data_IF_522374714310
#
_entry.id   IF_522374714310
#
_cell.length_a   1.000
_cell.length_b   1.000
_cell.length_c   1.000
_cell.angle_alpha   90.00
_cell.angle_beta   90.00
_cell.angle_gamma   90.00
#
_symmetry.space_group_name_H-M   'P 1'
#
loop_
_entity.id
_entity.type
_entity.pdbx_description
1 polymer ?
#
# COMPACT_ATOMS: atom_id res chain seq x y z
N UNK A 1 -2.14 13.99 2.78
CA UNK A 1 -1.02 14.02 4.32
C UNK A 1 -0.48 13.36 3.40
N UNK A 2 0.99 13.60 3.70
CA UNK A 2 2.19 13.09 3.09
C UNK A 2 3.19 12.67 4.37
N UNK A 3 3.64 11.10 4.72
CA UNK A 3 4.46 10.46 5.20
C UNK A 3 6.38 11.35 4.78
N UNK A 4 6.40 11.99 6.01
CA UNK A 4 8.13 12.30 5.63
C UNK A 4 8.97 12.21 6.56
N UNK A 5 10.18 11.98 6.01
CA UNK A 5 11.12 11.15 6.81
C UNK A 5 12.23 12.28 6.86
N UNK A 6 12.39 12.23 8.41
CA UNK A 6 13.44 13.00 8.85
C UNK A 6 14.84 12.68 9.71
N UNK A 7 15.82 12.62 8.46
CA UNK A 7 17.00 11.94 8.77
C UNK A 7 17.84 13.11 9.10
N UNK A 8 18.86 12.65 10.19
CA UNK A 8 20.20 13.00 10.45
C UNK A 8 20.71 12.62 11.70
N UNK A 9 22.46 13.10 12.21
CA UNK A 9 22.66 13.17 13.50
C UNK A 9 21.64 13.39 14.12
N UNK A 10 21.37 12.52 15.71
CA UNK A 10 20.83 13.57 16.35
C UNK A 10 21.01 14.34 17.89
N UNK A 11 22.30 13.53 18.83
CA UNK A 11 22.79 14.90 19.66
C UNK A 11 23.31 16.10 19.05
N UNK A 12 23.64 16.50 17.96
CA UNK A 12 24.11 17.98 17.39
C UNK A 12 22.88 18.49 16.89
N UNK A 13 21.65 17.98 16.19
CA UNK A 13 20.71 18.61 15.49
C UNK A 13 19.14 18.43 16.12
N UNK A 14 19.55 18.09 17.26
CA UNK A 14 18.12 18.07 18.18
C UNK A 14 17.12 19.27 18.36
N UNK A 15 17.19 20.33 18.33
CA UNK A 15 16.50 21.56 18.73
C UNK A 15 16.15 21.40 16.87
N UNK A 16 17.31 21.51 15.68
CA UNK A 16 16.74 21.63 14.44
C UNK A 16 15.28 21.13 13.81
N UNK A 17 15.88 19.47 14.36
CA UNK A 17 14.63 18.23 14.07
C UNK A 17 13.41 18.96 14.75
N UNK A 18 13.29 19.06 16.49
CA UNK A 18 12.10 19.86 16.91
C UNK A 18 11.81 21.19 16.02
N UNK A 19 12.09 21.81 15.29
CA UNK A 19 11.88 23.27 14.73
C UNK A 19 10.94 22.17 13.07
N UNK A 20 12.14 21.36 12.58
CA UNK A 20 11.55 20.72 11.40
C UNK A 20 10.31 19.97 11.37
N UNK A 21 10.11 18.89 12.62
CA UNK A 21 9.16 18.53 13.01
C UNK A 21 7.89 19.12 13.12
N UNK A 22 8.02 19.99 13.75
CA UNK A 22 6.89 21.12 13.95
C UNK A 22 6.17 21.82 12.50
N UNK A 23 7.28 22.42 11.97
CA UNK A 23 6.60 22.33 10.60
C UNK A 23 6.11 21.84 9.11
N UNK A 24 6.79 20.71 9.64
CA UNK A 24 5.99 19.17 8.99
C UNK A 24 4.57 19.28 9.36
N UNK A 25 4.23 19.13 10.55
CA UNK A 25 3.00 19.19 10.96
C UNK A 25 1.80 20.18 10.77
N UNK A 26 2.53 21.89 10.81
CA UNK A 26 1.80 22.29 10.79
C UNK A 26 1.45 22.77 9.54
N UNK A 27 2.41 21.94 8.39
CA UNK A 27 1.88 22.11 7.04
C UNK A 27 0.84 20.82 7.05
N UNK A 28 0.33 20.00 7.71
CA UNK A 28 -0.96 19.34 7.67
C UNK A 28 -0.04 17.35 7.17
N UNK A 29 1.17 17.36 7.52
CA UNK A 29 1.45 16.30 6.92
C UNK A 29 2.46 15.23 8.34
N UNK A 30 2.68 13.92 8.33
CA UNK A 30 3.54 13.78 9.55
C UNK A 30 5.20 13.24 8.80
N UNK A 31 5.09 13.39 10.25
CA UNK A 31 7.19 13.57 10.14
C UNK A 31 7.14 11.94 10.56
N UNK A 32 8.29 11.56 10.09
CA UNK A 32 8.54 9.92 10.84
C UNK A 32 9.80 10.22 11.19
N UNK A 33 10.48 9.58 12.27
CA UNK A 33 11.30 10.11 13.04
C UNK A 33 12.17 9.05 13.85
N UNK A 34 13.51 8.56 13.85
CA UNK A 34 13.69 7.40 15.00
C UNK A 34 13.31 7.34 16.23
N UNK A 35 13.20 9.25 16.61
CA UNK A 35 12.69 9.28 18.57
C UNK A 35 11.05 8.81 18.48
N UNK A 36 10.72 8.63 17.25
CA UNK A 36 9.30 8.30 17.77
C UNK A 36 8.78 6.93 17.70
N UNK A 37 9.98 5.80 17.36
CA UNK A 37 9.88 4.27 17.52
C UNK A 37 9.97 3.92 18.49
N UNK A 38 8.58 2.61 18.37
CA UNK A 38 8.03 1.98 19.92
C UNK A 38 9.15 1.06 19.89
N UNK A 39 9.00 0.08 21.14
CA UNK A 39 9.61 -1.29 21.39
C UNK A 39 9.05 -2.13 19.98
N UNK A 40 9.66 -2.88 19.20
CA UNK A 40 9.30 -3.65 18.21
C UNK A 40 10.68 -4.71 18.18
N UNK A 41 9.85 -5.98 17.66
CA UNK A 41 10.96 -6.89 17.55
C UNK A 41 11.77 -6.90 15.97
N UNK A 42 12.55 -5.97 15.97
CA UNK A 42 13.42 -5.28 14.70
C UNK A 42 14.83 -4.74 15.16
N UNK A 43 16.02 -4.78 14.73
CA UNK A 43 17.03 -3.83 14.55
C UNK A 43 16.32 -3.01 14.14
N UNK A 44 17.25 -1.49 14.77
CA UNK A 44 16.85 -0.32 14.69
C UNK A 44 17.12 0.47 13.44
N UNK A 45 18.59 -0.42 13.08
CA UNK A 45 19.16 0.47 11.26
C UNK A 45 18.08 -0.46 10.51
N UNK A 46 17.49 -1.88 10.54
CA UNK A 46 16.81 -2.15 9.61
C UNK A 46 15.40 -1.42 9.37
N UNK A 47 15.14 -1.26 10.43
CA UNK A 47 13.36 -0.13 10.54
C UNK A 47 14.10 1.18 10.34
N UNK A 48 14.82 1.59 10.56
CA UNK A 48 15.44 3.33 9.91
C UNK A 48 15.29 2.82 8.47
N UNK A 49 16.08 2.26 7.78
CA UNK A 49 16.46 2.24 6.48
C UNK A 49 15.24 1.99 5.80
N UNK A 50 14.15 0.96 6.57
CA UNK A 50 12.81 0.54 5.80
C UNK A 50 11.84 2.15 5.47
N UNK A 51 11.89 2.53 6.89
CA UNK A 51 11.00 3.89 6.95
C UNK A 51 11.40 4.99 5.64
N UNK A 52 12.98 5.00 5.70
CA UNK A 52 13.48 5.93 5.15
C UNK A 52 12.83 5.60 2.80
N UNK A 53 13.11 4.38 2.87
CA UNK A 53 12.59 3.86 1.85
C UNK A 53 11.08 3.56 1.45
N UNK A 54 10.45 3.45 2.50
CA UNK A 54 8.98 4.15 2.55
C UNK A 54 8.05 4.82 2.58
N UNK A 55 8.52 6.17 2.78
CA UNK A 55 8.19 7.37 2.77
C UNK A 55 7.92 8.01 1.57
N UNK A 56 7.23 9.03 1.49
CA UNK A 56 6.62 10.31 0.82
C UNK A 56 7.70 10.92 0.17
N UNK A 57 8.28 11.66 1.23
CA UNK A 57 9.54 12.79 0.90
C UNK A 57 10.43 11.88 2.04
N UNK A 58 11.56 12.37 1.33
CA UNK A 58 12.73 11.95 2.51
C UNK A 58 13.67 13.61 2.88
N UNK A 59 13.62 14.12 4.16
CA UNK A 59 14.57 15.22 4.75
C UNK A 59 15.29 14.82 5.24
N UNK A 60 16.82 15.41 4.51
CA UNK A 60 18.32 14.87 5.24
C UNK A 60 18.63 15.95 5.65
N UNK A 61 19.20 16.32 6.91
CA UNK A 61 19.96 17.22 7.86
C UNK A 61 21.18 16.82 7.98
N UNK A 62 22.30 17.61 7.07
CA UNK A 62 23.66 16.76 7.06
C UNK A 62 24.45 17.79 7.59
N UNK A 63 24.71 18.13 9.15
CA UNK A 63 25.60 19.11 9.91
C UNK A 63 27.32 18.78 9.77
N UNK A 64 27.83 18.90 10.75
CA UNK A 64 28.99 18.79 11.17
C UNK A 64 29.83 16.89 11.66
N UNK A 65 28.87 16.24 11.91
CA UNK A 65 29.04 14.95 12.26
C UNK A 65 28.20 13.90 10.77
N UNK A 66 29.36 12.85 10.62
CA UNK A 66 28.92 11.80 9.88
C UNK A 66 27.94 10.87 10.81
N UNK A 67 27.96 10.63 11.87
CA UNK A 67 27.02 9.85 12.16
C UNK A 67 27.87 8.74 12.78
N UNK A 68 26.67 7.36 13.91
CA UNK A 68 26.91 6.32 13.75
C UNK A 68 27.30 5.29 12.79
N UNK A 69 28.26 4.86 12.41
CA UNK A 69 28.57 3.88 11.70
C UNK A 69 28.45 1.99 12.36
N UNK A 70 27.22 1.50 11.92
CA UNK A 70 26.67 0.29 12.83
C UNK A 70 27.87 -0.92 12.98
N UNK A 71 28.23 -1.89 13.35
CA UNK A 71 28.84 -3.26 13.49
C UNK A 71 28.64 -3.76 12.25
N UNK A 72 29.85 -3.98 10.71
CA UNK A 72 29.51 -4.54 10.05
C UNK A 72 29.50 -3.22 8.80
N UNK A 73 29.12 -2.34 8.96
CA UNK A 73 28.41 -1.03 8.31
C UNK A 73 29.78 -0.49 8.16
N UNK A 74 30.28 0.05 6.63
CA UNK A 74 31.03 1.29 6.14
C UNK A 74 30.60 2.60 6.31
N UNK A 75 28.99 2.85 6.13
CA UNK A 75 28.60 3.63 6.41
C UNK A 75 27.63 4.65 7.58
N UNK A 76 27.59 5.33 7.51
CA UNK A 76 26.68 6.05 9.01
C UNK A 76 25.27 5.55 8.95
N UNK A 77 24.01 5.26 9.65
CA UNK A 77 23.14 5.07 9.69
C UNK A 77 22.12 6.57 8.87
N UNK A 78 22.58 7.89 8.84
CA UNK A 78 21.98 8.23 7.84
C UNK A 78 22.49 8.72 6.72
N UNK A 79 23.93 8.29 6.08
CA UNK A 79 23.92 7.65 4.57
C UNK A 79 23.19 6.63 4.28
N UNK A 80 22.92 5.59 5.41
CA UNK A 80 22.41 5.01 4.41
C UNK A 80 20.87 4.75 4.79
N UNK A 81 19.77 5.69 5.59
CA UNK A 81 19.03 5.80 5.54
C UNK A 81 18.42 6.81 4.21
N UNK A 82 19.57 7.57 3.51
CA UNK A 82 19.75 8.45 2.27
C UNK A 82 19.77 7.55 1.51
N UNK A 83 20.56 6.39 1.13
CA UNK A 83 21.27 5.49 -0.09
C UNK A 83 19.26 4.97 -0.59
N UNK A 84 19.07 4.40 1.11
CA UNK A 84 17.97 3.34 0.99
C UNK A 84 16.53 4.60 0.01
N UNK A 85 16.24 6.09 0.94
CA UNK A 85 15.15 6.89 -0.28
C UNK A 85 15.48 6.76 -1.64
N UNK A 86 16.83 7.15 -1.78
CA UNK A 86 17.18 7.01 -3.32
C UNK A 86 17.35 5.71 -4.43
N UNK A 87 17.29 4.57 -3.40
CA UNK A 87 17.26 3.59 -3.99
C UNK A 87 15.60 2.82 -4.27
N UNK A 88 14.79 3.62 -3.54
CA UNK A 88 13.52 3.43 -3.52
C UNK A 88 12.84 4.89 -4.36
N UNK A 89 13.81 5.72 -4.99
CA UNK A 89 13.49 6.42 -6.38
C UNK A 89 12.23 8.00 -4.97
N UNK A 90 12.96 7.54 -4.19
CA UNK A 90 11.85 8.76 -3.33
C UNK A 90 12.84 9.94 -3.42
N UNK A 91 11.61 11.50 -3.83
CA UNK A 91 12.33 12.28 -3.65
C UNK A 91 13.09 12.84 -2.17
N UNK A 92 13.99 13.37 -2.35
CA UNK A 92 15.11 13.99 -1.39
C UNK A 92 15.78 15.38 -1.07
N UNK A 93 14.74 16.03 -0.02
CA UNK A 93 15.30 17.31 0.04
C UNK A 93 16.61 17.20 1.15
N UNK A 94 17.73 17.69 0.51
CA UNK A 94 18.76 17.96 1.46
C UNK A 94 19.21 19.36 1.90
N UNK A 95 19.35 19.12 3.35
CA UNK A 95 19.92 20.68 3.83
C UNK A 95 21.29 20.22 4.68
N UNK A 96 22.32 21.36 4.13
CA UNK A 96 23.16 21.23 4.66
C UNK A 96 23.87 22.45 5.95
N UNK A 97 24.14 22.35 7.03
CA UNK A 97 24.71 23.02 7.47
C UNK A 97 26.09 24.31 6.65
N UNK A 98 25.86 25.57 6.76
CA UNK A 98 26.50 26.82 6.45
C UNK A 98 28.00 26.67 6.66
N UNK A 99 28.94 26.81 6.14
CA UNK A 99 29.85 26.81 6.59
C UNK A 99 30.57 27.69 7.72
N UNK A 100 30.14 28.82 7.82
CA UNK A 100 30.06 29.79 8.36
C UNK A 100 29.22 30.13 9.37
N UNK A 101 28.23 29.06 9.97
CA UNK A 101 27.71 28.72 10.60
C UNK A 101 28.20 28.28 11.82
N UNK A 102 28.38 28.72 13.16
CA UNK A 102 28.32 28.72 14.43
C UNK A 102 28.10 27.48 15.41
N UNK A 103 29.14 26.29 15.40
CA UNK A 103 28.56 25.14 15.81
C UNK A 103 29.53 24.69 16.84
N UNK A 104 29.38 23.94 18.05
CA UNK A 104 29.54 23.66 18.89
C UNK A 104 30.65 22.40 18.21
N UNK A 105 32.20 22.70 19.28
CA UNK A 105 33.12 22.27 18.82
C UNK A 105 33.46 20.62 19.12
N UNK A 106 32.52 20.20 20.09
CA UNK A 106 31.96 18.71 20.88
C UNK A 106 30.94 17.89 20.00
N UNK A 107 30.81 18.46 18.41
CA UNK A 107 29.85 18.31 17.48
C UNK A 107 30.56 18.40 16.15
N UNK A 108 31.56 18.15 16.30
CA UNK A 108 32.07 18.89 14.95
C UNK A 108 33.00 17.21 14.87
N UNK A 109 33.18 16.66 14.10
CA UNK A 109 33.72 15.25 13.76
C UNK A 109 34.78 15.69 13.12
N UNK A 110 36.12 14.93 13.45
CA UNK A 110 37.74 15.09 13.33
C UNK A 110 38.35 14.05 13.30
N UNK A 111 37.70 12.90 13.13
CA UNK A 111 38.27 11.69 12.95
C UNK A 111 37.86 10.74 11.44
N UNK A 112 38.03 9.84 11.32
CA UNK A 112 37.70 8.90 9.58
C UNK A 112 36.47 9.43 9.50
N UNK A 113 35.73 9.41 9.76
CA UNK A 113 34.29 10.22 10.25
C UNK A 113 34.38 11.41 9.19
N UNK A 114 35.49 12.70 9.31
CA UNK A 114 35.46 13.47 9.24
C UNK A 114 34.75 13.81 7.36
N UNK A 115 36.45 12.49 6.49
CA UNK A 115 36.69 12.35 5.75
C UNK A 115 35.34 11.90 4.88
N UNK A 116 34.41 11.11 5.48
CA UNK A 116 33.52 10.40 4.82
C UNK A 116 32.13 11.49 4.59
N UNK A 117 32.20 12.47 5.73
CA UNK A 117 31.27 13.33 5.69
C UNK A 117 31.14 14.53 4.34
N UNK A 118 32.45 14.87 4.46
CA UNK A 118 33.74 15.66 3.54
C UNK A 118 32.55 15.65 2.06
N UNK A 119 33.35 13.56 1.97
CA UNK A 119 32.63 13.27 0.60
C UNK A 119 31.36 13.17 0.25
N UNK A 120 30.53 12.48 1.60
CA UNK A 120 28.94 12.96 1.37
C UNK A 120 28.66 14.16 0.97
N UNK A 121 28.93 15.42 1.81
CA UNK A 121 28.98 16.63 1.89
C UNK A 121 29.05 17.82 0.10
N UNK A 122 30.20 16.63 -0.53
CA UNK A 122 30.79 17.32 -1.46
C UNK A 122 29.59 16.50 -2.62
N UNK A 123 29.64 15.17 -3.02
CA UNK A 123 27.99 14.16 -3.49
C UNK A 123 27.13 14.95 -3.20
N UNK A 124 26.56 15.54 -2.23
CA UNK A 124 24.71 16.20 -2.12
C UNK A 124 25.29 17.12 -2.99
N UNK A 125 26.36 18.10 -3.14
CA UNK A 125 26.27 19.76 -3.35
C UNK A 125 26.40 19.66 -4.88
N UNK A 126 27.17 18.32 -5.28
CA UNK A 126 27.26 18.57 -6.62
C UNK A 126 26.39 17.63 -7.45
N UNK A 127 24.68 17.01 -6.82
CA UNK A 127 24.26 15.97 -7.51
C UNK A 127 23.13 16.51 -7.01
N UNK A 128 22.82 17.29 -5.48
CA UNK A 128 21.38 17.74 -5.44
C UNK A 128 21.30 19.43 -5.76
N UNK A 129 20.83 19.74 -5.65
CA UNK A 129 19.99 21.19 -5.42
C UNK A 129 19.83 21.84 -3.48
N UNK A 130 20.71 21.69 -2.77
CA UNK A 130 20.80 21.19 -1.71
C UNK A 130 20.53 22.85 -0.61
N UNK A 131 19.89 22.87 0.70
CA UNK A 131 19.32 24.27 1.31
C UNK A 131 20.47 24.39 2.12
N UNK A 132 20.78 25.81 2.49
CA UNK A 132 22.09 25.65 3.46
C UNK A 132 21.15 26.41 4.90
N UNK A 133 21.80 25.85 5.92
CA UNK A 133 21.01 26.37 7.00
C UNK A 133 22.01 26.70 8.41
N UNK A 134 21.63 27.70 9.05
CA UNK A 134 22.65 28.23 10.68
C UNK A 134 21.70 28.00 11.42
N UNK A 135 20.70 28.28 11.31
CA UNK A 135 19.79 28.26 12.66
C UNK A 135 18.61 27.26 12.32
N UNK A 136 18.12 26.66 13.72
CA UNK A 136 16.74 25.86 13.59
C UNK A 136 15.29 26.43 12.89
N UNK A 137 15.27 27.93 13.18
CA UNK A 137 14.26 28.71 12.70
C UNK A 137 14.17 28.50 11.09
N UNK A 138 15.59 28.71 10.46
CA UNK A 138 15.77 29.14 9.51
C UNK A 138 15.73 27.54 8.39
N UNK A 139 15.69 26.63 9.06
CA UNK A 139 15.71 25.51 8.50
C UNK A 139 14.48 25.39 8.24
N UNK A 140 13.60 25.41 9.68
CA UNK A 140 12.38 25.14 9.50
C UNK A 140 11.65 25.80 8.42
N UNK A 141 11.81 27.51 8.19
CA UNK A 141 11.80 28.50 7.04
C UNK A 141 11.43 27.50 6.00
N UNK A 142 12.72 27.64 5.22
CA UNK A 142 13.75 26.90 3.82
C UNK A 142 12.64 25.31 3.47
N UNK A 143 12.81 24.72 4.66
CA UNK A 143 12.50 23.00 4.41
C UNK A 143 11.08 23.17 4.22
N UNK A 144 10.38 24.30 5.16
CA UNK A 144 8.69 24.21 4.85
C UNK A 144 8.37 24.80 3.40
N UNK A 145 9.22 25.85 2.70
CA UNK A 145 9.08 26.25 1.30
C UNK A 145 9.57 25.33 0.49
N UNK A 146 10.43 24.43 0.59
CA UNK A 146 10.98 23.11 -0.60
C UNK A 146 10.19 22.32 0.01
N UNK A 147 9.55 21.76 0.69
CA UNK A 147 8.10 21.33 1.14
C UNK A 147 7.11 21.27 -0.26
N UNK A 148 6.41 22.60 0.37
CA UNK A 148 5.57 22.79 -0.36
C UNK A 148 5.39 23.23 -1.75
N UNK A 149 6.60 23.52 -2.44
CA UNK A 149 7.21 23.40 -3.78
C UNK A 149 7.16 22.38 -3.80
N UNK A 150 7.79 21.14 -3.89
CA UNK A 150 8.03 19.92 -4.46
C UNK A 150 6.48 19.18 -4.25
N UNK A 151 5.65 19.55 -3.70
CA UNK A 151 4.32 18.95 -3.72
C UNK A 151 3.15 19.47 -4.52
N UNK A 152 3.35 20.95 -4.66
CA UNK A 152 2.73 21.87 -5.50
C UNK A 152 3.04 22.12 -7.17
N UNK A 153 4.49 21.60 -7.35
CA UNK A 153 5.04 21.91 -8.45
C UNK A 153 4.75 20.54 -9.79
N UNK A 154 3.50 19.74 -9.33
CA UNK A 154 2.91 19.12 -10.83
C UNK A 154 3.81 18.24 -11.16
N UNK A 155 5.00 17.30 -10.26
CA UNK A 155 5.37 15.67 -10.05
C UNK A 155 4.14 14.88 -9.94
N UNK A 156 3.80 14.43 -10.40
CA UNK A 156 3.19 13.03 -10.14
C UNK A 156 2.42 12.95 -8.89
N UNK A 157 1.52 13.12 -8.28
CA UNK A 157 1.03 13.14 -6.73
C UNK A 157 1.88 12.13 -5.87
N UNK A 158 2.81 12.67 -5.11
CA UNK A 158 4.01 11.66 -4.38
C UNK A 158 3.05 10.06 -4.09
N UNK A 159 1.39 10.30 -4.03
CA UNK A 159 0.95 9.24 -3.99
C UNK A 159 1.28 8.23 -5.18
N UNK A 160 0.84 9.17 -6.60
CA UNK A 160 1.59 8.39 -7.36
C UNK A 160 2.94 7.31 -7.53
N UNK A 161 3.82 7.89 -7.44
CA UNK A 161 5.10 7.42 -7.42
C UNK A 161 5.21 5.74 -5.84
N UNK A 162 4.44 6.50 -4.91
CA UNK A 162 4.27 5.25 -4.07
C UNK A 162 3.49 4.50 -4.11
N UNK A 163 2.03 4.70 -4.70
CA UNK A 163 1.54 3.51 -5.52
C UNK A 163 2.15 2.89 -6.63
N UNK A 164 3.09 3.35 -7.18
CA UNK A 164 3.85 2.73 -8.87
C UNK A 164 4.98 1.81 -7.88
N UNK A 165 5.49 1.94 -6.78
CA UNK A 165 6.25 1.23 -6.56
C UNK A 165 5.77 -0.03 -5.35
N UNK A 166 4.85 0.17 -4.82
CA UNK A 166 3.52 -0.40 -4.03
C UNK A 166 3.12 -1.31 -4.98
N UNK A 167 2.76 -1.19 -6.27
CA UNK A 167 2.21 -1.92 -7.02
C UNK A 167 3.37 -2.98 -8.14
N UNK A 168 4.40 -2.54 -7.93
CA UNK A 168 6.00 -3.22 -8.57
C UNK A 168 5.99 -4.38 -7.40
N UNK A 169 6.36 -4.25 -6.02
CA UNK A 169 6.34 -4.54 -4.82
C UNK A 169 5.39 -6.08 -4.79
N UNK A 170 4.40 -5.18 -4.83
CA UNK A 170 2.99 -6.51 -4.45
C UNK A 170 2.81 -6.68 -6.34
N UNK A 171 3.07 -6.48 -7.46
CA UNK A 171 3.26 -7.82 -8.44
C UNK A 171 4.64 -8.72 -8.47
N UNK A 172 6.11 -8.34 -7.97
CA UNK A 172 7.46 -9.12 -8.06
C UNK A 172 7.16 -10.49 -7.10
N UNK A 173 7.37 -11.44 -8.06
CA UNK A 173 7.22 -12.62 -7.39
C UNK A 173 8.72 -13.34 -6.73
N UNK A 174 9.64 -12.18 -6.07
CA UNK A 174 10.59 -12.67 -5.65
C UNK A 174 10.32 -12.07 -4.23
N UNK A 175 9.30 -11.25 -4.03
CA UNK A 175 9.15 -10.96 -2.63
C UNK A 175 8.29 -11.67 -1.63
N UNK A 176 8.43 -11.62 -0.53
CA UNK A 176 7.63 -12.17 0.44
C UNK A 176 6.34 -12.21 0.65
N UNK A 177 5.77 -12.82 0.76
CA UNK A 177 4.43 -13.13 1.36
C UNK A 177 3.48 -12.11 2.37
N UNK A 178 4.20 -11.98 3.51
CA UNK A 178 3.94 -10.72 4.03
C UNK A 178 4.50 -9.09 3.73
N UNK A 179 5.23 -8.88 2.98
CA UNK A 179 5.36 -7.24 2.21
C UNK A 179 4.83 -7.09 0.89
N UNK A 180 4.25 -8.15 0.27
CA UNK A 180 3.20 -8.41 -1.00
C UNK A 180 1.85 -7.69 0.32
N UNK A 181 1.43 -8.41 1.44
CA UNK A 181 -0.15 -8.16 2.27
C UNK A 181 0.95 -6.69 2.38
N UNK A 182 1.96 -6.53 2.36
CA UNK A 182 1.99 -4.82 3.30
C UNK A 182 1.89 -3.69 2.30
N UNK A 183 2.49 -4.19 1.23
CA UNK A 183 2.39 -2.75 0.04
C UNK A 183 0.64 -3.53 -0.38
N UNK A 184 0.17 -4.39 -0.45
CA UNK A 184 -1.47 -4.22 -1.02
C UNK A 184 -2.17 -3.67 0.06
N UNK A 185 -2.30 -3.89 1.33
CA UNK A 185 -2.58 -2.86 2.52
C UNK A 185 -2.59 -1.37 2.54
N UNK A 186 -1.52 -1.11 2.24
CA UNK A 186 -0.89 0.31 1.74
C UNK A 186 -1.40 0.87 0.78
N UNK A 187 -1.58 0.18 -0.48
CA UNK A 187 -2.58 0.73 -1.97
C UNK A 187 -3.82 0.47 -1.46
N UNK A 188 -4.42 0.25 -0.85
CA UNK A 188 -6.03 0.24 0.03
C UNK A 188 -5.93 1.28 0.44
N UNK A 189 -5.20 1.84 1.64
CA UNK A 189 -5.57 2.70 2.23
C UNK A 189 -5.74 3.91 1.70
N UNK A 190 -4.76 4.01 0.16
CA UNK A 190 -4.70 4.82 -0.70
C UNK A 190 -5.49 5.10 -1.38
N UNK A 191 -6.53 4.22 -1.20
CA UNK A 191 -7.78 4.11 -2.49
C UNK A 191 -6.67 3.96 -3.96
N UNK A 192 -5.68 3.41 -4.05
CA UNK A 192 -5.68 3.34 -5.47
C UNK A 192 -5.94 2.92 -6.58
N UNK A 193 -6.56 3.72 -7.59
CA UNK A 193 -7.59 2.99 -8.43
C UNK A 193 -6.04 2.13 -9.61
N UNK A 194 -5.29 2.16 -9.27
CA UNK A 194 -3.99 1.54 -10.19
C UNK A 194 -3.79 0.37 -9.58
N UNK A 195 -4.19 0.59 -8.44
CA UNK A 195 -4.00 -0.87 -7.08
C UNK A 195 -5.09 -1.73 -8.07
N UNK A 196 -6.85 -1.37 -8.26
CA UNK A 196 -7.85 -2.09 -8.19
C UNK A 196 -7.50 -2.65 -9.31
N UNK A 197 -7.12 -1.83 -10.51
CA UNK A 197 -6.87 -1.95 -12.32
C UNK A 197 -5.66 -3.42 -12.22
N UNK A 198 -4.09 -3.30 -11.86
CA UNK A 198 -3.41 -4.24 -11.86
C UNK A 198 -3.74 -5.17 -10.83
N UNK A 199 -4.62 -5.69 -9.98
CA UNK A 199 -5.77 -7.11 -9.47
C UNK A 199 -6.34 -7.33 -10.98
N UNK A 200 -7.34 -6.67 -11.28
CA UNK A 200 -8.27 -6.87 -12.47
C UNK A 200 -7.58 -7.57 -13.59
N UNK A 201 -6.24 -6.81 -14.13
CA UNK A 201 -5.39 -7.61 -14.66
C UNK A 201 -4.83 -8.93 -14.34
N UNK A 202 -4.23 -9.06 -13.39
CA UNK A 202 -3.63 -10.40 -12.59
C UNK A 202 -4.32 -10.73 -12.68
N UNK A 203 -6.02 -10.80 -12.43
CA UNK A 203 -7.37 -11.78 -12.27
C UNK A 203 -7.64 -12.62 -13.49
N UNK A 204 -7.60 -11.43 -14.58
CA UNK A 204 -7.77 -11.42 -16.01
C UNK A 204 -6.57 -12.70 -16.88
N UNK A 205 -5.74 -12.41 -16.27
CA UNK A 205 -4.16 -13.04 -17.04
C UNK A 205 -4.18 -14.81 -16.79
N UNK A 206 -4.55 -14.96 -18.44
CA UNK A 206 -4.67 -16.95 -18.21
C UNK A 206 -3.35 -17.23 -17.84
N UNK A 207 -1.76 -16.30 -17.71
CA UNK A 207 -1.02 -17.48 -17.22
C UNK A 207 -0.81 -17.01 -15.47
N UNK A 208 -1.44 -16.28 -14.70
CA UNK A 208 -1.75 -15.85 -13.28
C UNK A 208 -2.54 -17.41 -12.41
N UNK A 209 -2.83 -18.43 -13.01
CA UNK A 209 -3.47 -19.67 -12.37
C UNK A 209 -2.97 -19.86 -11.18
N UNK A 210 -1.60 -19.97 -11.00
CA UNK A 210 -0.65 -20.33 -9.79
C UNK A 210 -0.90 -19.63 -8.67
N UNK A 211 -1.34 -18.08 -8.84
CA UNK A 211 -1.39 -17.29 -7.59
C UNK A 211 -2.70 -16.63 -7.57
N UNK A 212 -4.33 -17.40 -7.97
CA UNK A 212 -5.51 -17.35 -7.84
C UNK A 212 -5.23 -16.87 -6.53
N UNK A 213 -5.08 -18.14 -5.72
CA UNK A 213 -5.24 -18.41 -4.18
C UNK A 213 -4.65 -17.32 -3.46
N UNK A 214 -3.82 -16.86 -4.25
CA UNK A 214 -2.69 -15.33 -2.95
C UNK A 214 -3.86 -14.69 -3.65
N UNK A 215 -4.14 -14.04 -4.67
CA UNK A 215 -5.17 -13.05 -4.83
C UNK A 215 -6.48 -12.90 -4.04
N UNK A 216 -7.19 -14.08 -4.00
CA UNK A 216 -8.10 -14.70 -3.04
C UNK A 216 -8.11 -13.82 -1.92
N UNK A 217 -6.82 -14.48 -0.95
CA UNK A 217 -6.08 -13.80 -0.12
C UNK A 217 -6.64 -12.08 0.19
N UNK A 218 -5.68 -11.39 -1.01
CA UNK A 218 -5.43 -10.12 -0.30
C UNK A 218 -7.17 -9.20 -0.91
N UNK A 219 -8.00 -9.82 -1.93
CA UNK A 219 -9.43 -9.80 -1.56
C UNK A 219 -10.53 -9.85 -0.62
N UNK A 220 -9.85 -10.72 -0.18
CA UNK A 220 -10.38 -10.59 1.23
C UNK A 220 -9.88 -10.16 2.60
N UNK A 221 -9.24 -8.87 2.85
CA UNK A 221 -8.30 -8.22 3.54
C UNK A 221 -8.86 -7.12 2.70
N UNK A 222 -8.89 -7.14 1.54
CA UNK A 222 -9.84 -5.50 0.58
C UNK A 222 -11.35 -5.32 1.22
N UNK A 223 -11.83 -6.29 1.22
CA UNK A 223 -13.34 -6.87 1.99
C UNK A 223 -13.55 -6.33 3.35
N UNK A 224 -12.53 -6.43 4.05
CA UNK A 224 -12.57 -6.31 5.36
C UNK A 224 -12.31 -4.31 5.47
N UNK A 225 -11.92 -3.44 4.81
CA UNK A 225 -12.18 -2.51 4.48
C UNK A 225 -13.21 -2.26 3.66
N UNK A 226 -13.92 -1.06 4.47
CA UNK A 226 -15.80 -0.75 3.94
C UNK A 226 -15.69 -0.26 2.52
N UNK A 227 -14.67 0.91 2.41
CA UNK A 227 -14.59 1.74 1.32
C UNK A 227 -14.24 0.89 -0.33
N UNK A 228 -13.50 0.04 -0.35
CA UNK A 228 -13.06 -1.05 -1.25
C UNK A 228 -14.14 -1.69 -2.12
N UNK A 229 -15.38 -2.09 -1.48
CA UNK A 229 -16.64 -2.91 -1.90
C UNK A 229 -17.26 -2.60 -3.19
N UNK A 230 -17.38 -1.11 -3.54
CA UNK A 230 -17.89 -0.59 -4.35
C UNK A 230 -17.06 -1.15 -5.80
N UNK A 231 -15.29 -0.29 -5.31
CA UNK A 231 -14.82 -1.04 -6.72
C UNK A 231 -14.39 -2.25 -7.03
N UNK A 232 -14.34 -3.15 -6.15
CA UNK A 232 -13.99 -4.27 -6.63
C UNK A 232 -15.45 -5.06 -7.39
N UNK A 233 -16.62 -4.51 -7.20
CA UNK A 233 -17.99 -4.95 -8.15
C UNK A 233 -17.45 -5.18 -9.60
N UNK A 234 -16.64 -4.13 -10.11
CA UNK A 234 -16.89 -4.27 -11.85
C UNK A 234 -15.47 -5.39 -11.94
N UNK A 235 -14.66 -5.65 -11.12
CA UNK A 235 -13.93 -6.24 -11.00
C UNK A 235 -13.99 -8.17 -11.34
N UNK A 236 -15.46 -8.54 -10.25
CA UNK A 236 -16.19 -9.25 -9.99
C UNK A 236 -17.67 -9.37 -11.43
N UNK A 237 -18.27 -8.48 -11.80
CA UNK A 237 -18.80 -8.52 -13.34
C UNK A 237 -18.00 -9.18 -14.56
N UNK A 238 -16.46 -9.03 -14.70
CA UNK A 238 -15.68 -9.08 -16.04
C UNK A 238 -15.48 -10.76 -15.32
N UNK A 239 -15.18 -10.98 -14.25
CA UNK A 239 -14.58 -12.54 -14.10
C UNK A 239 -16.08 -13.52 -13.67
N UNK A 240 -17.01 -12.62 -13.74
CA UNK A 240 -18.50 -14.14 -14.25
C UNK A 240 -18.29 -14.08 -15.96
N UNK A 241 -18.28 -13.32 -16.42
CA UNK A 241 -18.26 -13.82 -17.71
C UNK A 241 -16.61 -14.39 -18.69
N UNK A 242 -15.88 -14.66 -17.85
CA UNK A 242 -14.39 -15.02 -18.12
C UNK A 242 -14.56 -16.34 -18.95
N UNK A 243 -13.35 -16.69 -20.05
CA UNK A 243 -13.73 -17.92 -20.06
C UNK A 243 -13.43 -19.00 -19.54
N UNK A 244 -12.21 -18.84 -18.46
CA UNK A 244 -12.13 -19.93 -17.61
C UNK A 244 -12.53 -19.85 -16.65
N UNK A 245 -13.02 -21.35 -16.22
CA UNK A 245 -13.92 -22.20 -15.57
C UNK A 245 -13.71 -21.27 -14.04
N UNK A 246 -12.62 -21.50 -13.31
CA UNK A 246 -12.42 -21.26 -12.03
C UNK A 246 -11.94 -19.39 -11.71
N UNK A 247 -11.72 -18.86 -12.97
CA UNK A 247 -12.33 -17.96 -12.35
C UNK A 247 -13.61 -17.53 -12.37
N UNK A 248 -14.78 -17.87 -12.95
CA UNK A 248 -16.07 -17.19 -12.85
C UNK A 248 -17.05 -18.05 -11.15
N UNK A 249 -16.07 -19.24 -11.29
CA UNK A 249 -16.50 -20.44 -9.99
C UNK A 249 -15.63 -19.46 -8.60
N UNK A 250 -14.83 -18.78 -8.91
CA UNK A 250 -14.53 -17.72 -7.90
C UNK A 250 -15.25 -16.08 -7.67
N UNK A 251 -15.31 -15.62 -8.48
CA UNK A 251 -16.34 -14.59 -8.79
C UNK A 251 -18.02 -14.88 -7.91
N UNK A 252 -18.38 -15.96 -8.19
CA UNK A 252 -19.60 -16.38 -7.64
C UNK A 252 -19.35 -16.58 -6.39
N UNK A 253 -18.26 -17.70 -5.97
CA UNK A 253 -17.82 -17.55 -4.43
C UNK A 253 -17.32 -16.53 -3.74
N UNK A 254 -17.08 -14.94 -3.98
CA UNK A 254 -16.75 -14.18 -3.41
C UNK A 254 -17.71 -13.20 -3.49
N UNK A 255 -18.75 -13.57 -4.33
CA UNK A 255 -19.88 -12.30 -4.16
C UNK A 255 -20.75 -12.85 -3.45
N UNK A 256 -20.89 -14.36 -2.91
CA UNK A 256 -21.71 -14.93 -1.71
C UNK A 256 -20.88 -14.89 -0.48
N UNK A 257 -19.60 -14.79 -0.40
CA UNK A 257 -19.00 -14.17 1.16
C UNK A 257 -19.37 -12.94 1.04
N UNK A 258 -19.15 -11.77 0.37
CA UNK A 258 -19.24 -10.83 0.34
C UNK A 258 -21.49 -10.45 0.91
N UNK A 259 -22.04 -10.72 0.56
CA UNK A 259 -23.56 -11.36 1.02
C UNK A 259 -23.73 -12.46 2.11
N UNK A 260 -22.51 -13.09 2.38
CA UNK A 260 -22.66 -13.55 4.07
C UNK A 260 -22.35 -12.58 5.10
N UNK A 261 -21.32 -11.28 4.85
CA UNK A 261 -21.00 -10.60 5.81
C UNK A 261 -22.43 -9.25 5.44
N UNK A 262 -23.29 -9.10 4.93
CA UNK A 262 -24.33 -8.27 5.22
C UNK A 262 -23.67 -7.60 3.91
N UNK A 263 -23.43 -7.38 3.08
CA UNK A 263 -23.29 -6.41 2.02
C UNK A 263 -24.23 -6.83 0.91
N UNK A 264 -24.78 -5.56 0.82
CA UNK A 264 -26.01 -5.61 -0.44
C UNK A 264 -26.16 -5.67 -2.03
N UNK A 265 -25.99 -6.69 -2.42
CA UNK A 265 -25.57 -6.74 -4.15
C UNK A 265 -26.42 -5.57 -5.03
N UNK A 266 -25.54 -4.76 -5.72
CA UNK A 266 -26.92 -3.77 -6.70
C UNK A 266 -27.19 -4.77 -8.06
N UNK A 267 -28.56 -4.49 -8.20
CA UNK A 267 -29.67 -5.27 -8.86
C UNK A 267 -28.71 -5.94 -10.28
N UNK A 268 -27.88 -4.94 -11.34
CA UNK A 268 -27.25 -5.55 -11.98
C UNK A 268 -25.93 -6.59 -11.71
N UNK A 269 -25.48 -6.85 -10.33
CA UNK A 269 -24.21 -8.28 -10.20
C UNK A 269 -25.06 -9.32 -9.30
N UNK A 270 -26.56 -9.04 -9.13
CA UNK A 270 -27.38 -10.10 -9.16
C UNK A 270 -27.83 -10.75 -10.56
N UNK A 271 -28.44 -9.54 -11.66
CA UNK A 271 -28.58 -10.46 -12.58
C UNK A 271 -27.60 -10.93 -13.12
N UNK A 272 -26.06 -10.17 -13.31
CA UNK A 272 -24.96 -11.22 -13.41
C UNK A 272 -24.60 -12.61 -12.94
N UNK A 273 -24.84 -12.37 -11.66
CA UNK A 273 -25.12 -13.98 -10.83
C UNK A 273 -26.34 -15.17 -11.56
N UNK A 274 -27.41 -14.24 -11.45
CA UNK A 274 -28.16 -15.02 -11.86
C UNK A 274 -28.00 -15.94 -13.55
N UNK A 275 -27.55 -15.52 -14.17
CA UNK A 275 -26.99 -15.53 -15.65
C UNK A 275 -26.17 -17.29 -15.42
N UNK A 276 -25.32 -17.27 -14.67
CA UNK A 276 -24.35 -18.16 -14.23
C UNK A 276 -25.38 -19.49 -13.78
N UNK A 277 -26.53 -19.39 -14.12
CA UNK A 277 -27.85 -20.68 -13.78
C UNK A 277 -27.32 -21.65 -15.35
N UNK A 278 -27.40 -20.95 -16.06
CA UNK A 278 -26.62 -21.55 -17.54
C UNK A 278 -25.17 -21.90 -17.90
N UNK A 279 -24.14 -21.64 -17.05
CA UNK A 279 -22.80 -21.83 -17.18
C UNK A 279 -22.78 -23.15 -17.79
N UNK A 280 -21.98 -23.63 -18.17
CA UNK A 280 -21.53 -24.76 -18.81
C UNK A 280 -20.84 -25.84 -17.62
N UNK A 281 -20.14 -25.12 -16.70
CA UNK A 281 -19.57 -26.22 -15.91
C UNK A 281 -20.57 -26.19 -14.57
N UNK A 282 -21.14 -27.46 -14.19
CA UNK A 282 -21.78 -28.02 -13.02
C UNK A 282 -21.36 -27.13 -11.23
N UNK A 283 -20.11 -27.39 -11.58
CA UNK A 283 -19.28 -26.76 -10.27
C UNK A 283 -19.95 -24.83 -9.99
N UNK A 284 -19.86 -24.71 -11.25
CA UNK A 284 -20.04 -22.67 -10.99
C UNK A 284 -21.61 -22.81 -10.94
N UNK A 285 -22.50 -23.71 -11.13
CA UNK A 285 -24.16 -23.65 -10.77
C UNK A 285 -24.10 -24.43 -9.66
N UNK A 286 -23.15 -25.33 -8.95
CA UNK A 286 -23.76 -25.40 -7.63
C UNK A 286 -22.91 -24.08 -6.66
N UNK A 287 -22.00 -23.79 -6.98
CA UNK A 287 -21.65 -22.47 -6.49
C UNK A 287 -22.55 -21.52 -6.79
N UNK A 288 -22.98 -21.42 -7.51
CA UNK A 288 -24.21 -20.14 -7.48
C UNK A 288 -25.57 -20.33 -6.64
N UNK A 289 -25.93 -21.63 -6.53
CA UNK A 289 -27.31 -22.01 -5.74
C UNK A 289 -27.00 -22.10 -4.10
N UNK A 290 -25.70 -22.28 -3.53
CA UNK A 290 -24.90 -21.84 -2.45
C UNK A 290 -24.52 -20.20 -2.20
N UNK A 291 -24.05 -19.26 -3.34
CA UNK A 291 -24.53 -18.16 -3.28
C UNK A 291 -25.60 -17.15 -3.17
N UNK A 292 -26.71 -18.37 -4.16
CA UNK A 292 -27.90 -17.45 -3.31
C UNK A 292 -28.61 -17.86 -2.19
N UNK A 293 -28.28 -18.74 -1.46
CA UNK A 293 -28.64 -19.14 0.19
C UNK A 293 -28.15 -18.22 1.07
N UNK A 294 -26.57 -17.31 0.65
CA UNK A 294 -25.96 -16.55 1.41
C UNK A 294 -26.55 -15.18 1.16
N UNK A 295 -27.61 -14.48 0.14
CA UNK A 295 -27.57 -13.57 -0.07
C UNK A 295 -28.50 -12.59 1.13
N UNK A 296 -28.12 -11.60 1.09
CA UNK A 296 -29.37 -10.98 2.32
C UNK A 296 -30.73 -10.67 1.96
N UNK A 297 -31.53 -10.83 2.80
CA UNK A 297 -33.39 -10.61 2.52
C UNK A 297 -33.71 -9.96 1.20
N UNK A 298 -32.79 -8.57 1.70
CA UNK A 298 -33.61 -7.60 0.37
C UNK A 298 -32.82 -7.57 -0.87
N UNK A 299 -31.63 -8.64 -1.25
CA UNK A 299 -30.97 -8.91 -2.43
C UNK A 299 -31.93 -10.46 -2.87
N UNK A 300 -32.56 -11.67 -1.77
CA UNK A 300 -33.22 -12.42 -2.03
C UNK A 300 -34.84 -11.96 -2.73
N UNK A 301 -35.08 -10.95 -2.43
CA UNK A 301 -36.00 -10.33 -2.61
C UNK A 301 -36.27 -10.04 -4.69
N UNK A 302 -34.93 -9.92 -4.89
CA UNK A 302 -34.89 -9.88 -6.39
C UNK A 302 -35.76 -10.92 -7.12
N UNK A 303 -36.44 -10.33 -8.38
CA UNK A 303 -37.60 -11.11 -9.07
C UNK A 303 -37.19 -12.44 -9.41
N UNK A 304 -35.57 -12.20 -9.79
CA UNK A 304 -34.97 -13.85 -10.82
C UNK A 304 -34.41 -14.65 -9.71
N UNK A 305 -34.50 -14.67 -8.27
CA UNK A 305 -33.70 -15.35 -7.13
C UNK A 305 -34.55 -16.59 -7.06
N UNK A 306 -35.73 -16.37 -6.91
CA UNK A 306 -36.46 -17.81 -6.58
C UNK A 306 -36.70 -18.81 -7.95
N UNK A 307 -36.77 -17.97 -9.38
CA UNK A 307 -37.08 -18.45 -10.66
C UNK A 307 -35.90 -19.77 -10.73
N UNK A 308 -34.38 -18.58 -10.67
CA UNK A 308 -33.31 -19.50 -10.85
C UNK A 308 -32.82 -20.48 -9.86
N UNK A 309 -33.44 -20.31 -8.96
CA UNK A 309 -33.56 -21.67 -7.84
C UNK A 309 -34.50 -22.70 -8.28
N UNK A 310 -35.29 -22.50 -8.89
CA UNK A 310 -36.42 -23.70 -9.66
C UNK A 310 -35.81 -24.35 -10.51
N UNK A 311 -34.82 -23.76 -11.54
CA UNK A 311 -34.16 -24.00 -12.41
C UNK A 311 -33.67 -24.98 -12.27
N UNK A 312 -32.26 -24.26 -10.87
CA UNK A 312 -31.35 -25.33 -10.79
C UNK A 312 -31.80 -26.50 -9.75
N UNK A 313 -33.11 -26.29 -9.22
CA UNK A 313 -33.57 -27.96 -8.94
C UNK A 313 -33.72 -28.75 -9.93
N UNK A 314 -34.07 -28.40 -11.17
CA UNK A 314 -33.97 -29.08 -12.37
C UNK A 314 -32.66 -29.58 -13.01
N UNK A 315 -31.35 -29.25 -12.51
CA UNK A 315 -30.37 -29.13 -13.47
C UNK A 315 -30.20 -30.81 -13.60
N UNK A 316 -29.24 -31.05 -14.81
CA UNK A 316 -28.75 -32.42 -14.97
C UNK A 316 -27.93 -33.00 -13.89
N UNK A 317 -26.90 -32.38 -13.15
CA UNK A 317 -25.91 -32.68 -12.03
C UNK A 317 -26.94 -32.64 -10.97
N UNK A 318 -26.41 -34.03 -10.32
CA UNK A 318 -27.08 -34.18 -9.08
C UNK A 318 -26.75 -33.15 -7.60
N UNK A 319 -25.80 -32.89 -7.88
CA UNK A 319 -24.85 -31.77 -6.90
C UNK A 319 -25.57 -30.50 -7.31
N UNK A 320 -25.83 -29.99 -8.23
CA UNK A 320 -26.66 -28.90 -8.14
C UNK A 320 -27.87 -28.73 -7.75
N UNK A 321 -29.09 -29.50 -8.49
CA UNK A 321 -30.38 -30.22 -7.85
C UNK A 321 -30.25 -30.60 -6.35
N UNK A 322 -29.56 -30.84 -5.64
CA UNK A 322 -29.49 -31.36 -4.22
C UNK A 322 -29.02 -29.48 -3.40
N UNK A 323 -27.91 -29.13 -4.08
CA UNK A 323 -27.76 -27.73 -3.40
C UNK A 323 -28.76 -26.43 -3.72
N UNK A 324 -29.27 -26.75 -4.74
CA UNK A 324 -30.78 -26.03 -5.12
C UNK A 324 -31.92 -26.27 -4.46
N UNK A 325 -32.00 -27.41 -3.92
CA UNK A 325 -33.55 -27.84 -2.92
C UNK A 325 -32.71 -26.91 -1.65
N UNK A 326 -31.52 -27.10 -0.84
CA UNK A 326 -31.13 -26.97 0.33
C UNK A 326 -31.53 -25.40 0.34
N UNK A 327 -31.10 -24.21 -0.83
CA UNK A 327 -31.29 -23.65 -0.65
C UNK A 327 -32.69 -22.66 -0.77
N UNK A 328 -33.44 -23.64 -1.44
CA UNK A 328 -34.99 -22.93 -1.36
C UNK A 328 -35.42 -23.27 -0.09
N UNK A 329 -35.13 -24.43 0.60
CA UNK A 329 -35.95 -25.20 1.81
C UNK A 329 -35.06 -24.36 3.26
N UNK A 330 -33.85 -23.04 2.76
CA UNK A 330 -33.39 -22.85 4.13
C UNK A 330 -34.67 -21.40 4.07
N UNK A 331 -35.46 -21.24 2.85
CA UNK A 331 -35.99 -19.86 2.73
C UNK A 331 -37.17 -19.94 3.39
N UNK A 332 -37.60 -21.40 3.89
CA UNK A 332 -38.83 -21.08 4.67
C UNK A 332 -39.05 -21.60 5.61
N UNK A 333 -38.20 -21.77 6.64
CA UNK A 333 -38.01 -21.53 7.89
C UNK A 333 -37.02 -19.74 8.51
#
# INVERSE_FOLDING_TARGET
MSTIYVSSTFADLREHRKALSLAIRRLGHVDVAMEYYLAEDARPLDRCVRDAGDCDLYVGLFARRYGFCPPGEQRSVTELEFRAARAANIDCLCFLLAEDAPWPDEHVERDAGANKLAALRAELSERYLCGLFSTPDELAAIASAAIVRNLDLGRAPFGAQREHRLIKSWRATNTLPAERMRAAQALVNMGSPRYLAAIKDRLLDANAQQDVAGIARYLDELQRLAASRRELMPIFLDLLEHDDRDRRYFAVFQLGELALRGATLAPVVIDALLARASDPDAAVRTQLAHTLEKLTPGDRAHTGVQPTLEQLVKDDSAEVRERADAALRAKRG
#
